data_IF_913104671280
#
_entry.id   IF_913104671280
#
_cell.length_a   1.000
_cell.length_b   1.000
_cell.length_c   1.000
_cell.angle_alpha   90.00
_cell.angle_beta   90.00
_cell.angle_gamma   90.00
#
_symmetry.space_group_name_H-M   'P 1'
#
loop_
_entity.id
_entity.type
_entity.pdbx_description
1 polymer ?
#
# COMPACT_ATOMS: atom_id res chain seq x y z
N UNK A 1 -9.10 -10.97 11.14
CA UNK A 1 -8.64 -10.79 9.91
C UNK A 1 -7.84 -11.97 9.73
N UNK A 2 -6.73 -12.11 9.79
CA UNK A 2 -5.75 -13.17 9.54
C UNK A 2 -6.31 -14.72 9.66
N UNK A 3 -7.07 -14.42 10.55
CA UNK A 3 -7.61 -15.87 11.16
C UNK A 3 -8.39 -16.82 10.25
N UNK A 4 -9.02 -15.59 9.61
CA UNK A 4 -10.35 -15.63 8.75
C UNK A 4 -9.59 -16.46 7.57
N UNK A 5 -8.18 -15.56 6.93
CA UNK A 5 -7.18 -16.14 5.87
C UNK A 5 -6.37 -17.80 6.17
N UNK A 6 -6.30 -17.69 7.46
CA UNK A 6 -5.53 -18.97 8.13
C UNK A 6 -6.79 -20.15 8.04
N UNK A 7 -7.89 -19.71 8.61
CA UNK A 7 -9.10 -20.96 8.42
C UNK A 7 -9.22 -20.87 6.98
N UNK A 8 -9.52 -20.47 5.65
CA UNK A 8 -9.72 -20.82 4.76
C UNK A 8 -7.85 -21.91 4.26
N UNK A 9 -7.54 -21.24 4.71
CA UNK A 9 -6.09 -21.83 3.93
C UNK A 9 -5.61 -23.86 4.71
N UNK A 10 -6.12 -23.44 6.22
CA UNK A 10 -6.40 -25.22 6.70
C UNK A 10 -7.31 -25.46 6.51
N UNK A 11 -8.39 -25.21 5.71
CA UNK A 11 -9.60 -25.75 4.64
C UNK A 11 -8.81 -26.35 3.04
N UNK A 12 -7.53 -26.16 2.88
CA UNK A 12 -7.13 -26.56 1.38
C UNK A 12 -6.53 -27.78 1.39
N UNK A 13 -6.37 -28.74 0.49
CA UNK A 13 -5.87 -29.99 0.61
C UNK A 13 -4.19 -30.00 1.01
N UNK A 14 -3.66 -30.68 1.55
CA UNK A 14 -2.01 -30.80 2.12
C UNK A 14 -1.64 -30.07 1.69
N UNK A 15 -0.94 -30.94 0.22
CA UNK A 15 -0.53 -30.11 -1.10
C UNK A 15 0.02 -29.04 -1.15
N UNK A 16 -1.35 -27.88 -0.73
CA UNK A 16 -1.08 -26.74 -1.23
C UNK A 16 -1.21 -25.93 0.34
N UNK A 17 -0.87 -26.59 1.48
CA UNK A 17 -1.11 -25.58 2.45
C UNK A 17 0.62 -24.80 2.22
N UNK A 18 1.82 -25.93 2.28
CA UNK A 18 2.68 -24.88 2.32
C UNK A 18 3.11 -24.11 1.67
N UNK A 19 2.99 -24.25 -0.09
CA UNK A 19 3.26 -23.44 -1.24
C UNK A 19 2.65 -22.02 -0.40
N UNK A 20 0.84 -22.03 0.18
CA UNK A 20 0.62 -20.67 0.36
C UNK A 20 0.50 -20.26 1.58
N UNK A 21 0.80 -20.77 2.48
CA UNK A 21 1.82 -20.51 4.08
C UNK A 21 3.01 -19.63 3.67
N UNK A 22 3.83 -20.14 2.69
CA UNK A 22 4.76 -19.20 2.66
C UNK A 22 4.82 -18.20 2.01
N UNK A 23 4.17 -18.07 0.67
CA UNK A 23 3.25 -16.58 0.37
C UNK A 23 2.37 -15.60 1.49
N UNK A 24 2.00 -16.37 2.47
CA UNK A 24 1.36 -15.29 3.43
C UNK A 24 2.02 -15.27 4.45
N UNK A 25 3.05 -15.77 4.87
CA UNK A 25 4.31 -15.67 5.92
C UNK A 25 4.34 -14.26 6.06
N UNK A 26 4.84 -13.32 5.27
CA UNK A 26 4.85 -11.70 4.83
C UNK A 26 3.86 -11.21 5.45
N UNK A 27 3.05 -11.58 5.21
CA UNK A 27 1.42 -10.91 5.17
C UNK A 27 1.56 -10.92 6.66
N UNK A 28 1.78 -12.51 7.60
CA UNK A 28 1.02 -12.02 8.94
C UNK A 28 2.34 -10.86 9.68
N UNK A 29 3.68 -11.36 9.49
CA UNK A 29 4.46 -10.34 9.80
C UNK A 29 4.17 -9.09 10.13
N UNK A 30 3.04 -8.24 8.88
CA UNK A 30 2.85 -7.31 9.13
C UNK A 30 1.67 -6.49 9.21
N UNK A 31 1.11 -7.54 9.56
CA UNK A 31 -0.24 -7.39 10.08
C UNK A 31 -0.71 -8.01 11.31
N UNK A 32 0.10 -8.95 11.96
CA UNK A 32 -0.68 -9.26 13.03
C UNK A 32 0.40 -9.17 14.48
N UNK A 33 1.87 -9.01 13.47
CA UNK A 33 2.98 -8.46 15.04
C UNK A 33 3.26 -7.17 14.63
N UNK A 34 1.94 -6.57 14.60
CA UNK A 34 2.13 -5.13 14.40
C UNK A 34 2.57 -4.01 16.00
N UNK A 35 3.44 -3.55 15.69
CA UNK A 35 3.95 -2.67 17.12
C UNK A 35 4.05 -0.88 16.62
N UNK A 36 3.76 -0.17 17.78
CA UNK A 36 4.93 0.93 17.44
C UNK A 36 5.90 1.30 16.62
N UNK A 37 6.55 2.11 15.92
CA UNK A 37 8.00 2.44 15.68
C UNK A 37 8.88 3.02 17.02
N UNK A 38 9.66 2.37 16.76
CA UNK A 38 10.58 2.95 18.16
C UNK A 38 11.79 3.73 17.61
N UNK A 39 11.76 4.77 17.57
CA UNK A 39 12.45 5.91 16.84
C UNK A 39 13.92 7.14 17.85
N UNK A 40 14.79 6.84 17.59
CA UNK A 40 15.51 7.10 18.43
C UNK A 40 16.48 8.90 18.41
N UNK A 41 15.93 9.37 18.67
CA UNK A 41 16.35 10.94 17.53
C UNK A 41 17.76 11.16 18.59
N UNK A 42 18.83 11.84 17.09
CA UNK A 42 20.07 12.15 17.69
C UNK A 42 20.73 13.39 16.92
N UNK A 43 21.60 14.09 17.26
CA UNK A 43 21.59 15.43 16.62
C UNK A 43 21.45 16.72 17.51
N UNK A 44 21.23 17.57 16.97
CA UNK A 44 20.94 18.87 17.35
C UNK A 44 19.15 19.11 18.28
N UNK A 45 19.43 20.09 19.15
CA UNK A 45 18.42 20.17 20.51
C UNK A 45 17.57 21.16 19.10
N UNK A 46 16.63 21.07 18.10
CA UNK A 46 16.35 22.35 17.43
C UNK A 46 14.58 22.34 18.12
N UNK A 47 14.21 21.34 16.89
CA UNK A 47 12.52 21.43 17.20
C UNK A 47 12.06 20.48 18.14
N UNK A 48 11.12 21.34 18.97
CA UNK A 48 10.61 19.83 20.15
C UNK A 48 10.19 18.00 19.26
N UNK A 49 10.23 17.14 20.17
CA UNK A 49 9.35 16.10 19.75
C UNK A 49 8.59 15.94 18.99
N UNK A 50 7.06 16.94 19.48
CA UNK A 50 6.29 17.01 18.63
C UNK A 50 5.66 17.71 17.37
N UNK A 51 6.85 18.76 18.03
CA UNK A 51 6.98 19.62 16.30
C UNK A 51 7.55 18.85 14.98
N UNK A 52 8.56 18.24 15.53
CA UNK A 52 9.73 17.34 14.17
C UNK A 52 8.65 16.46 14.07
N UNK A 53 7.57 15.60 14.45
CA UNK A 53 6.42 14.66 14.42
C UNK A 53 5.51 15.52 13.29
N UNK A 54 5.19 16.61 13.90
CA UNK A 54 4.37 17.58 12.62
C UNK A 54 4.41 17.73 11.96
N UNK A 55 6.05 18.21 11.87
CA UNK A 55 6.92 18.67 10.40
C UNK A 55 6.83 17.70 9.25
N UNK A 56 7.51 16.75 10.28
CA UNK A 56 7.79 15.28 9.02
C UNK A 56 7.02 14.40 8.58
N UNK A 57 6.39 14.29 9.42
CA UNK A 57 4.90 13.46 8.87
C UNK A 57 3.39 14.18 8.41
N UNK A 58 3.36 15.30 8.50
CA UNK A 58 1.52 16.19 8.54
C UNK A 58 0.77 15.73 9.34
N UNK A 59 0.54 15.60 10.60
CA UNK A 59 0.18 14.80 11.28
C UNK A 59 0.00 15.45 12.88
N UNK A 60 -0.96 15.71 13.29
CA UNK A 60 -1.59 15.87 14.87
C UNK A 60 -0.47 14.93 15.99
N UNK A 61 -0.40 15.39 17.10
CA UNK A 61 0.30 14.51 17.76
C UNK A 61 -0.10 15.28 18.96
N UNK A 62 -0.12 13.93 19.76
CA UNK A 62 -0.93 13.96 21.46
C UNK A 62 0.35 13.07 22.05
N UNK A 63 0.80 13.48 23.23
CA UNK A 63 1.84 13.20 23.87
C UNK A 63 1.33 12.37 24.73
N UNK A 64 2.16 11.09 25.13
CA UNK A 64 1.68 10.04 26.00
C UNK A 64 2.33 9.81 26.64
N UNK A 65 2.68 8.47 27.29
CA UNK A 65 2.85 8.10 28.78
C UNK A 65 4.50 8.07 27.80
N UNK A 66 5.44 7.81 29.24
CA UNK A 66 6.59 7.60 29.28
C UNK A 66 7.51 6.51 30.17
N UNK A 67 7.94 4.87 29.44
CA UNK A 67 8.35 4.07 30.28
C UNK A 67 9.72 3.98 29.80
N UNK A 68 9.94 3.44 30.77
CA UNK A 68 11.45 3.03 30.38
C UNK A 68 12.75 3.89 29.65
N UNK A 69 12.34 5.33 29.38
CA UNK A 69 12.79 6.49 29.01
C UNK A 69 12.23 6.53 27.25
N UNK A 70 11.31 5.58 26.91
CA UNK A 70 10.91 5.82 25.81
C UNK A 70 9.15 6.86 26.16
N UNK A 71 8.68 7.57 25.17
CA UNK A 71 7.58 8.56 25.25
C UNK A 71 7.15 7.82 23.47
N UNK A 72 5.58 7.69 24.34
CA UNK A 72 4.67 7.27 23.57
C UNK A 72 4.24 8.26 22.48
N UNK A 73 3.41 8.55 21.33
CA UNK A 73 3.32 9.69 20.97
C UNK A 73 2.19 9.27 20.08
N UNK A 74 0.70 9.57 20.46
CA UNK A 74 -0.33 9.67 19.26
C UNK A 74 -0.08 10.20 17.86
N UNK A 75 -0.41 9.99 17.21
CA UNK A 75 -0.34 10.11 15.50
C UNK A 75 -1.94 10.67 14.79
N UNK A 76 -2.71 11.36 14.71
CA UNK A 76 -3.56 11.82 13.97
C UNK A 76 -3.33 12.26 13.04
N UNK A 77 -3.37 11.56 11.62
CA UNK A 77 -3.32 12.17 10.19
C UNK A 77 -4.47 12.28 9.28
N UNK A 78 -4.36 12.68 8.20
CA UNK A 78 -5.18 12.51 6.83
C UNK A 78 -5.72 10.82 6.65
N UNK A 79 -4.47 9.91 6.83
CA UNK A 79 -4.30 9.02 6.90
C UNK A 79 -4.47 7.77 8.01
N UNK A 80 -5.11 8.52 9.10
CA UNK A 80 -5.72 7.86 10.13
C UNK A 80 -5.34 8.09 11.61
N UNK A 81 -4.65 7.10 12.59
CA UNK A 81 -3.96 7.25 14.10
C UNK A 81 -3.31 5.72 13.81
N UNK A 82 -2.54 6.21 14.93
CA UNK A 82 -1.40 4.96 15.37
C UNK A 82 -0.70 5.58 16.24
N UNK A 83 0.63 5.14 16.45
CA UNK A 83 1.05 5.25 17.70
C UNK A 83 2.73 5.45 17.39
N UNK A 84 3.78 6.21 17.69
CA UNK A 84 4.98 5.56 17.50
C UNK A 84 5.89 6.31 19.05
N UNK A 85 6.69 5.39 19.11
CA UNK A 85 7.50 5.10 20.58
C UNK A 85 9.05 6.11 20.11
N UNK A 86 9.58 7.23 20.92
CA UNK A 86 10.62 8.05 20.82
C UNK A 86 11.00 8.17 22.22
N UNK A 87 12.64 7.63 21.38
CA UNK A 87 13.40 7.75 22.25
C UNK A 87 14.73 9.31 21.91
N UNK A 88 14.09 10.70 22.95
CA UNK A 88 14.76 11.73 22.61
C UNK A 88 16.34 11.64 23.54
N UNK A 89 17.47 11.12 22.56
CA UNK A 89 18.54 11.47 22.63
C UNK A 89 19.74 12.11 22.16
N UNK A 90 19.00 13.12 21.88
CA UNK A 90 19.78 14.39 21.59
C UNK A 90 20.93 14.77 22.13
N UNK A 91 21.51 15.68 21.83
CA UNK A 91 22.98 16.55 22.54
C UNK A 91 22.45 16.68 23.77
N UNK A 92 21.52 17.45 24.53
CA UNK A 92 21.12 17.50 25.98
C UNK A 92 20.81 16.34 26.90
N UNK A 93 20.36 15.28 26.35
CA UNK A 93 20.09 13.85 27.42
C UNK A 93 21.35 13.48 27.80
N UNK A 94 20.96 12.88 29.38
CA UNK A 94 21.92 12.22 29.99
C UNK A 94 22.21 10.99 29.39
N UNK A 95 23.46 10.77 29.34
CA UNK A 95 24.28 9.29 28.88
C UNK A 95 23.36 8.42 29.93
N UNK A 96 23.43 8.45 30.98
CA UNK A 96 22.94 6.90 31.64
C UNK A 96 21.27 6.56 31.61
N UNK A 97 20.49 7.90 31.35
CA UNK A 97 19.35 7.44 30.90
C UNK A 97 18.84 6.98 29.55
N UNK A 98 20.10 7.26 28.34
CA UNK A 98 19.70 6.97 26.93
C UNK A 98 20.09 5.34 27.52
N UNK A 99 21.55 5.42 28.30
CA UNK A 99 21.74 3.63 28.10
C UNK A 99 20.78 2.93 28.48
N UNK A 100 20.08 3.45 29.81
CA UNK A 100 19.11 2.26 30.46
C UNK A 100 18.08 2.07 29.42
N UNK A 101 17.55 3.14 28.37
CA UNK A 101 16.51 3.60 28.07
C UNK A 101 17.05 2.22 26.51
N UNK A 102 17.94 2.40 26.02
CA UNK A 102 18.20 1.22 25.06
C UNK A 102 18.12 0.18 25.41
N UNK A 103 18.65 -0.42 26.69
CA UNK A 103 18.53 -1.63 27.43
C UNK A 103 17.28 -2.12 27.77
N UNK A 104 16.27 -1.16 27.58
CA UNK A 104 15.09 -1.41 28.05
C UNK A 104 14.46 -2.20 26.91
N UNK A 105 14.59 -1.25 25.43
CA UNK A 105 13.95 -1.40 24.32
C UNK A 105 14.93 -0.74 23.28
N UNK A 106 15.53 -1.71 22.42
CA UNK A 106 16.20 -1.49 20.99
C UNK A 106 15.62 -0.47 20.41
N UNK A 107 16.23 0.72 19.59
CA UNK A 107 15.57 0.96 18.51
C UNK A 107 15.34 0.08 17.46
N UNK A 108 14.75 0.77 16.47
CA UNK A 108 14.18 0.35 15.43
C UNK A 108 14.97 0.94 14.58
N UNK A 109 15.34 2.38 14.40
CA UNK A 109 15.85 2.93 13.37
C UNK A 109 16.39 4.57 14.25
N UNK A 110 17.88 5.04 13.82
CA UNK A 110 18.00 6.19 14.57
C UNK A 110 17.95 7.32 13.53
N UNK A 111 17.32 8.33 14.42
CA UNK A 111 17.36 9.51 13.22
C UNK A 111 18.12 10.78 13.41
N UNK A 112 18.94 10.92 12.74
CA UNK A 112 19.88 11.99 12.65
C UNK A 112 19.61 13.33 12.50
N UNK A 113 19.31 14.59 13.09
CA UNK A 113 18.93 15.54 13.11
C UNK A 113 20.01 16.48 12.87
N UNK A 114 19.97 17.16 11.36
CA UNK A 114 21.06 18.04 11.50
C UNK A 114 20.38 19.66 10.70
N UNK A 115 20.47 20.51 11.54
CA UNK A 115 19.54 21.78 11.10
C UNK A 115 20.77 22.66 10.66
N UNK A 116 21.88 22.67 10.76
CA UNK A 116 23.14 23.84 10.22
C UNK A 116 24.45 23.15 10.16
N UNK A 117 25.44 23.92 10.40
CA UNK A 117 26.81 23.87 10.93
C UNK A 117 27.01 23.60 12.41
N UNK A 118 26.79 22.38 12.91
CA UNK A 118 26.62 22.32 14.17
C UNK A 118 27.81 22.18 14.61
N UNK A 119 28.37 22.38 16.18
CA UNK A 119 29.02 22.55 16.71
C UNK A 119 29.73 20.91 16.93
N UNK A 120 31.38 20.80 16.88
CA UNK A 120 31.95 19.47 16.87
C UNK A 120 31.64 18.17 17.96
N UNK A 121 30.88 18.90 19.04
CA UNK A 121 30.60 17.84 20.22
C UNK A 121 29.70 17.71 20.16
N UNK A 122 28.51 18.18 19.13
CA UNK A 122 27.11 17.20 18.60
C UNK A 122 27.52 15.77 18.20
N UNK A 123 28.08 16.21 16.88
CA UNK A 123 28.73 14.82 16.24
C UNK A 123 29.34 14.06 16.88
N UNK A 124 30.24 14.53 17.61
CA UNK A 124 31.03 13.51 18.80
C UNK A 124 29.81 12.48 19.52
N UNK A 125 29.11 13.17 19.89
CA UNK A 125 27.94 12.93 21.34
C UNK A 125 27.17 12.05 20.39
N UNK A 126 26.59 12.12 19.01
CA UNK A 126 25.85 11.62 18.15
C UNK A 126 26.69 10.49 17.97
N UNK A 127 28.38 10.12 17.52
CA UNK A 127 28.68 9.18 17.00
C UNK A 127 28.70 8.15 18.77
N UNK A 128 28.52 8.71 19.68
CA UNK A 128 28.38 7.79 20.78
C UNK A 128 27.13 7.28 21.40
N UNK A 129 26.21 7.98 21.15
CA UNK A 129 24.75 7.44 20.85
C UNK A 129 25.12 6.04 19.71
N UNK A 130 24.98 6.62 18.93
CA UNK A 130 25.09 5.46 17.75
C UNK A 130 25.56 4.04 18.17
N UNK A 131 27.10 4.37 18.54
CA UNK A 131 27.83 3.04 19.02
C UNK A 131 26.88 2.54 19.92
N UNK A 132 26.16 2.98 21.09
CA UNK A 132 25.76 2.45 22.11
C UNK A 132 24.38 1.34 21.54
N UNK A 133 23.76 2.10 20.01
CA UNK A 133 22.98 1.58 19.44
C UNK A 133 23.29 0.59 18.61
N UNK A 134 22.19 -0.64 18.71
CA UNK A 134 22.87 -2.23 17.48
C UNK A 134 23.20 -1.39 16.60
N UNK A 135 24.43 -2.61 16.01
CA UNK A 135 25.22 -2.56 15.32
C UNK A 135 24.56 -2.50 13.99
N UNK A 136 23.52 -2.87 13.81
CA UNK A 136 22.90 -3.30 12.57
C UNK A 136 21.22 -1.96 12.65
N UNK A 137 21.31 -1.16 13.96
CA UNK A 137 20.57 -0.21 13.65
C UNK A 137 20.38 1.03 12.26
N UNK A 138 19.89 0.60 11.51
CA UNK A 138 19.40 1.71 10.28
C UNK A 138 19.07 3.13 10.63
N UNK A 139 19.98 3.92 10.07
CA UNK A 139 20.04 5.40 10.35
C UNK A 139 19.16 6.08 9.10
N UNK A 140 18.85 7.39 9.35
CA UNK A 140 18.14 8.18 8.57
C UNK A 140 18.49 9.33 8.97
N UNK A 141 18.91 10.41 8.10
CA UNK A 141 19.76 11.49 8.45
C UNK A 141 18.53 12.61 7.86
N UNK A 142 18.30 13.28 8.39
CA UNK A 142 17.34 14.75 7.84
C UNK A 142 18.31 15.99 7.83
N UNK A 143 18.40 16.45 6.45
CA UNK A 143 19.23 17.47 6.03
C UNK A 143 18.41 18.69 5.93
N UNK A 144 18.61 19.75 6.41
CA UNK A 144 17.71 20.77 6.70
C UNK A 144 18.64 21.83 5.43
N UNK A 145 18.06 22.41 4.24
CA UNK A 145 19.29 23.31 3.40
C UNK A 145 19.21 23.04 2.09
N UNK A 146 18.44 21.87 1.90
CA UNK A 146 18.25 21.17 0.34
C UNK A 146 19.48 20.60 0.02
N UNK A 147 19.88 20.90 -1.42
CA UNK A 147 21.20 19.23 -2.01
C UNK A 147 22.28 19.59 -1.05
N UNK A 148 22.96 21.16 -1.00
CA UNK A 148 24.44 20.57 -0.66
C UNK A 148 24.21 20.39 1.05
N UNK A 149 23.18 20.41 1.60
CA UNK A 149 23.02 20.30 3.04
C UNK A 149 23.17 18.58 3.09
N UNK A 150 22.63 18.22 2.00
CA UNK A 150 22.10 16.70 1.78
C UNK A 150 23.73 16.23 1.53
N UNK A 151 24.44 16.18 0.46
CA UNK A 151 25.62 16.02 0.50
C UNK A 151 26.92 16.01 1.43
N UNK A 152 26.25 17.09 2.12
CA UNK A 152 27.30 17.12 3.47
C UNK A 152 27.21 16.19 4.32
N UNK A 153 25.73 15.69 4.82
CA UNK A 153 25.64 15.39 5.43
C UNK A 153 25.58 13.64 5.16
N UNK A 154 25.95 13.30 3.87
CA UNK A 154 26.33 11.71 3.33
C UNK A 154 27.48 11.63 4.01
N UNK A 155 28.64 12.89 3.06
CA UNK A 155 30.08 12.65 3.46
C UNK A 155 29.98 12.68 5.02
N UNK A 156 29.94 13.53 5.74
CA UNK A 156 29.66 12.87 7.27
C UNK A 156 29.45 11.47 7.66
N UNK A 157 28.18 10.92 7.05
CA UNK A 157 28.09 9.61 7.48
C UNK A 157 29.12 8.70 7.10
N UNK A 158 29.78 9.11 5.64
CA UNK A 158 30.90 8.21 5.15
C UNK A 158 32.22 8.59 5.76
N UNK A 159 32.69 9.70 6.48
CA UNK A 159 33.52 9.89 7.35
C UNK A 159 34.02 9.25 8.57
N UNK A 160 32.61 8.32 9.49
CA UNK A 160 32.56 8.26 10.68
C UNK A 160 32.35 6.32 10.63
N UNK A 161 33.02 5.48 11.30
CA UNK A 161 32.80 3.97 11.23
C UNK A 161 31.56 3.74 11.73
N UNK A 162 31.00 4.20 12.91
CA UNK A 162 29.71 4.11 13.55
C UNK A 162 28.52 4.31 12.01
N UNK A 163 28.85 5.01 11.39
CA UNK A 163 27.87 5.74 10.54
C UNK A 163 27.90 4.54 8.77
N UNK A 164 28.88 4.91 8.51
CA UNK A 164 29.48 3.96 7.65
C UNK A 164 29.47 2.45 7.65
N UNK A 165 29.36 1.75 8.55
CA UNK A 165 29.11 0.13 7.89
C UNK A 165 27.73 0.69 8.68
N UNK A 166 26.48 1.12 8.98
CA UNK A 166 24.93 0.84 8.59
C UNK A 166 24.33 1.48 7.31
N UNK A 167 23.23 0.68 7.69
CA UNK A 167 22.11 0.98 6.29
C UNK A 167 21.90 2.41 6.80
N UNK A 168 22.66 3.79 6.07
CA UNK A 168 21.88 4.85 5.88
C UNK A 168 20.45 5.47 4.88
N UNK A 169 19.95 6.26 5.41
CA UNK A 169 19.33 7.19 4.24
C UNK A 169 19.13 8.30 4.60
N UNK A 170 19.72 9.28 3.25
CA UNK A 170 19.57 10.95 3.56
C UNK A 170 18.49 11.58 3.37
N UNK A 171 17.20 12.06 3.55
CA UNK A 171 16.48 12.66 2.91
C UNK A 171 16.38 14.06 3.47
N UNK A 172 15.61 15.33 2.80
CA UNK A 172 15.34 16.38 2.47
C UNK A 172 13.96 16.76 2.69
N UNK A 173 13.84 17.31 3.87
CA UNK A 173 11.84 17.33 4.28
C UNK A 173 11.08 18.49 3.54
N UNK A 174 11.88 19.39 2.66
CA UNK A 174 11.59 19.92 1.75
C UNK A 174 11.64 19.47 0.22
N UNK A 175 11.78 18.45 -0.22
CA UNK A 175 11.22 17.90 -1.69
C UNK A 175 11.02 17.48 -1.65
N UNK A 176 9.75 16.40 -1.41
CA UNK A 176 8.76 15.83 -1.21
C UNK A 176 7.54 15.77 -0.12
N UNK A 177 6.60 16.14 -0.37
CA UNK A 177 5.40 16.47 1.24
C UNK A 177 5.56 15.02 2.39
N UNK A 178 6.05 13.55 1.63
CA UNK A 178 6.27 13.18 2.49
C UNK A 178 7.66 12.55 2.97
N UNK A 179 8.70 13.03 2.05
CA UNK A 179 9.85 12.69 2.40
C UNK A 179 10.73 11.68 3.31
N UNK A 180 10.47 12.17 4.65
CA UNK A 180 10.78 11.88 5.85
C UNK A 180 10.09 10.67 6.16
N UNK A 181 9.31 10.46 6.04
CA UNK A 181 8.04 9.65 6.47
C UNK A 181 8.69 8.55 5.53
N UNK A 182 8.82 8.79 4.02
CA UNK A 182 8.98 7.26 3.06
C UNK A 182 10.80 6.96 3.54
N UNK A 183 11.67 8.02 3.75
CA UNK A 183 12.82 7.39 4.48
C UNK A 183 12.71 6.78 5.96
N UNK A 184 12.23 7.63 6.61
CA UNK A 184 12.11 5.78 8.01
C UNK A 184 11.36 4.91 7.69
N UNK A 185 10.20 4.52 6.80
CA UNK A 185 9.34 3.87 6.25
C UNK A 185 10.12 2.59 5.21
N UNK A 186 11.75 2.80 4.95
CA UNK A 186 12.32 2.28 4.04
C UNK A 186 13.13 1.74 4.55
N UNK A 187 13.39 1.89 5.96
CA UNK A 187 14.51 1.15 6.87
C UNK A 187 13.79 0.87 8.05
N UNK A 188 12.95 0.80 8.32
CA UNK A 188 11.92 0.42 9.29
C UNK A 188 12.14 -1.04 9.09
N UNK A 189 11.46 -2.49 10.01
CA UNK A 189 11.16 -3.60 10.11
C UNK A 189 9.57 -3.99 10.15
N UNK A 190 9.45 -4.80 8.87
CA UNK A 190 7.88 -5.34 8.99
C UNK A 190 7.02 -4.69 9.62
N UNK A 191 7.06 -5.27 10.89
CA UNK A 191 6.01 -5.39 11.85
C UNK A 191 5.95 -4.04 12.83
N UNK A 192 6.88 -2.85 12.21
CA UNK A 192 6.71 -1.51 12.47
C UNK A 192 6.54 -0.89 11.57
N UNK A 193 6.55 -0.91 10.30
CA UNK A 193 6.33 -0.45 9.02
C UNK A 193 5.56 -0.33 8.48
N UNK A 194 4.12 -0.90 8.64
CA UNK A 194 2.91 -0.82 8.19
C UNK A 194 2.05 0.18 8.53
N UNK A 195 2.43 0.05 10.50
CA UNK A 195 1.69 1.23 11.51
C UNK A 195 2.42 2.86 10.57
N UNK A 196 3.84 2.47 11.14
CA UNK A 196 4.20 4.02 10.73
C UNK A 196 3.93 4.48 9.05
N UNK A 197 3.87 3.67 8.08
CA UNK A 197 3.45 4.12 6.39
C UNK A 197 2.07 4.37 7.06
N UNK A 198 1.17 4.13 7.37
CA UNK A 198 -0.16 4.31 7.51
C UNK A 198 -0.09 6.25 8.21
N UNK A 199 0.38 6.15 8.98
CA UNK A 199 0.77 7.44 9.73
C UNK A 199 0.89 8.51 9.24
N UNK A 200 2.07 8.23 8.81
CA UNK A 200 3.16 9.32 7.94
C UNK A 200 2.94 9.33 6.36
N UNK A 201 1.57 8.75 5.91
CA UNK A 201 1.08 8.90 4.78
C UNK A 201 2.42 8.68 3.56
N UNK A 202 3.06 7.45 3.99
CA UNK A 202 4.27 7.40 2.83
C UNK A 202 3.56 6.26 2.00
N UNK A 203 3.31 7.16 0.73
CA UNK A 203 2.48 6.50 -0.48
C UNK A 203 3.52 5.91 -0.83
N UNK A 204 4.65 5.78 -1.40
CA UNK A 204 5.56 5.05 -1.99
C UNK A 204 5.63 3.24 -0.70
N UNK A 205 5.90 4.00 0.64
CA UNK A 205 6.23 2.43 1.36
C UNK A 205 4.71 2.25 1.53
N UNK A 206 3.40 2.41 1.46
CA UNK A 206 2.33 1.86 1.54
C UNK A 206 1.94 1.05 0.35
N UNK A 207 2.20 1.66 -1.00
CA UNK A 207 1.93 1.33 -2.18
C UNK A 207 3.29 -0.43 -2.51
N UNK A 208 4.42 -0.12 -1.84
CA UNK A 208 5.30 -1.28 -1.79
C UNK A 208 4.60 -2.55 -1.12
N UNK A 209 3.81 -1.99 -0.11
CA UNK A 209 3.79 -3.36 1.04
C UNK A 209 2.54 -3.53 0.50
N UNK A 210 1.35 -2.66 -0.33
CA UNK A 210 0.01 -3.16 -0.87
C UNK A 210 0.30 -4.26 -2.35
N UNK A 211 1.83 -3.57 -3.14
CA UNK A 211 2.06 -4.60 -3.92
C UNK A 211 2.50 -5.94 -3.67
N UNK A 212 3.61 -5.98 -2.41
CA UNK A 212 3.74 -7.01 -1.76
C UNK A 212 2.44 -8.28 -1.82
N UNK A 213 0.95 -7.77 -0.92
CA UNK A 213 -0.23 -8.35 -0.91
C UNK A 213 -0.89 -8.58 -2.25
N UNK A 214 -0.81 -7.78 -3.02
CA UNK A 214 -1.36 -8.12 -4.49
C UNK A 214 -0.38 -9.55 -5.01
N UNK A 215 1.00 -9.42 -5.25
CA UNK A 215 1.62 -10.74 -5.73
C UNK A 215 0.94 -11.86 -5.11
N UNK A 216 1.55 -11.72 -4.01
CA UNK A 216 0.97 -13.31 -2.90
C UNK A 216 -0.61 -13.52 -3.21
N UNK A 217 -1.55 -12.48 -3.26
CA UNK A 217 -3.13 -13.46 -3.39
C UNK A 217 -3.24 -13.23 -4.43
N UNK A 218 -2.28 -12.93 -5.62
CA UNK A 218 -2.51 -13.10 -7.17
C UNK A 218 -2.12 -14.57 -7.62
N UNK A 219 -1.06 -14.91 -6.95
CA UNK A 219 0.07 -16.16 -7.12
C UNK A 219 -1.28 -17.18 -6.42
N UNK A 220 -1.88 -17.19 -5.33
CA UNK A 220 -2.54 -18.10 -4.48
C UNK A 220 -3.94 -18.09 -5.21
N UNK A 221 -4.61 -17.15 -5.87
CA UNK A 221 -6.27 -17.50 -6.42
C UNK A 221 -5.13 -17.83 -7.93
N UNK A 222 -4.34 -17.51 -8.31
CA UNK A 222 -4.00 -18.19 -9.72
C UNK A 222 -3.78 -19.64 -9.41
N UNK A 223 -3.01 -20.08 -8.15
CA UNK A 223 -2.78 -21.76 -7.96
C UNK A 223 -4.29 -22.23 -7.67
N UNK A 224 -4.83 -21.95 -6.73
CA UNK A 224 -6.61 -22.23 -7.04
C UNK A 224 -7.05 -22.55 -7.98
N UNK A 225 -7.15 -21.27 -8.73
CA UNK A 225 -7.72 -21.56 -10.40
C UNK A 225 -7.33 -22.07 -11.05
N UNK A 226 -6.48 -23.15 -11.09
CA UNK A 226 -5.51 -23.81 -11.95
C UNK A 226 -6.09 -25.45 -11.57
N UNK A 227 -6.76 -25.26 -10.50
CA UNK A 227 -7.42 -26.72 -10.53
C UNK A 227 -8.77 -26.82 -10.80
N UNK A 228 -9.23 -28.36 -11.23
CA UNK A 228 -11.09 -28.60 -11.41
C UNK A 228 -11.57 -28.49 -9.97
N UNK A 229 -11.89 -27.35 -9.04
CA UNK A 229 -12.36 -27.72 -7.62
C UNK A 229 -13.96 -27.33 -8.16
N UNK A 230 -14.72 -28.20 -7.52
CA UNK A 230 -16.21 -27.70 -8.14
C UNK A 230 -17.56 -27.19 -7.74
N UNK A 231 -17.06 -26.23 -8.30
CA UNK A 231 -18.92 -24.87 -7.90
C UNK A 231 -18.93 -24.84 -6.64
N UNK A 232 -18.51 -24.71 -5.50
CA UNK A 232 -17.91 -24.30 -4.13
C UNK A 232 -16.91 -23.09 -3.76
N UNK A 233 -16.23 -23.05 -5.04
CA UNK A 233 -15.05 -22.32 -4.89
C UNK A 233 -15.30 -20.60 -5.19
N UNK A 234 -16.51 -20.77 -5.91
CA UNK A 234 -16.84 -19.38 -6.36
C UNK A 234 -16.68 -18.27 -4.68
N UNK A 235 -17.29 -18.64 -3.56
CA UNK A 235 -16.80 -17.75 -2.75
C UNK A 235 -15.87 -17.52 -1.81
N UNK A 236 -14.39 -18.76 -2.55
CA UNK A 236 -13.40 -18.52 -1.84
C UNK A 236 -12.55 -17.64 -2.31
N UNK A 237 -12.70 -17.73 -3.80
CA UNK A 237 -11.64 -16.92 -4.39
C UNK A 237 -12.36 -15.24 -4.25
N UNK A 238 -13.80 -15.44 -3.89
CA UNK A 238 -14.29 -13.61 -3.94
C UNK A 238 -13.68 -13.15 -2.18
N UNK A 239 -13.78 -14.24 -1.46
CA UNK A 239 -13.71 -13.77 -0.04
C UNK A 239 -11.98 -13.64 -0.12
N UNK A 240 -11.03 -13.82 -1.07
CA UNK A 240 -9.46 -13.56 -0.95
C UNK A 240 -9.41 -12.15 -1.46
N UNK A 241 -10.01 -12.38 -2.75
CA UNK A 241 -10.27 -10.75 -3.46
C UNK A 241 -10.49 -9.27 -2.82
N UNK A 242 -11.84 -9.77 -1.87
CA UNK A 242 -12.75 -8.81 -1.06
C UNK A 242 -11.69 -8.90 -0.01
N UNK A 243 -11.01 -9.76 0.69
CA UNK A 243 -10.14 -9.70 1.75
C UNK A 243 -8.72 -9.12 1.51
N UNK A 244 -8.26 -9.17 0.02
CA UNK A 244 -7.10 -8.31 -0.12
C UNK A 244 -7.20 -6.61 -0.60
N UNK A 245 -8.26 -6.70 -1.24
CA UNK A 245 -9.31 -4.83 -1.21
C UNK A 245 -8.83 -4.24 0.21
N UNK A 246 -9.75 -5.18 1.26
CA UNK A 246 -9.96 -4.55 2.83
C UNK A 246 -8.57 -4.40 3.35
N UNK A 247 -7.01 -5.07 3.07
CA UNK A 247 -5.92 -5.02 3.31
C UNK A 247 -5.44 -3.68 2.43
N UNK A 248 -5.55 -3.44 0.89
CA UNK A 248 -5.13 -2.33 0.62
C UNK A 248 -5.55 -1.42 1.61
N UNK A 249 -7.15 -1.07 1.26
CA UNK A 249 -7.67 0.10 1.92
C UNK A 249 -6.97 0.59 3.37
N UNK A 250 -6.92 -0.84 4.47
CA UNK A 250 -6.41 -1.00 5.49
C UNK A 250 -4.61 -0.02 5.25
N UNK A 251 -3.72 -0.43 4.49
CA UNK A 251 -2.55 0.22 4.44
C UNK A 251 -2.69 1.49 3.55
N UNK A 252 -3.98 1.88 3.40
CA UNK A 252 -3.75 3.11 2.67
C UNK A 252 -4.20 4.27 4.27
N UNK A 253 -4.79 3.33 5.05
CA UNK A 253 -4.73 4.42 6.30
C UNK A 253 -5.92 5.10 6.56
N UNK A 254 -6.94 5.66 5.26
CA UNK A 254 -8.15 6.35 5.08
C UNK A 254 -9.14 5.62 6.21
N UNK A 255 -9.98 6.51 6.70
CA UNK A 255 -11.18 6.11 7.47
C UNK A 255 -12.24 5.13 6.35
N UNK A 256 -12.25 3.83 6.50
CA UNK A 256 -13.08 3.29 5.86
C UNK A 256 -14.22 3.82 5.63
N UNK A 257 -14.43 4.23 4.57
CA UNK A 257 -15.84 4.98 4.13
C UNK A 257 -16.48 3.91 3.34
N UNK A 258 -17.74 3.30 3.63
CA UNK A 258 -18.15 2.09 2.99
C UNK A 258 -18.71 3.18 1.69
N UNK A 259 -19.12 4.08 1.63
CA UNK A 259 -19.16 5.01 -0.03
C UNK A 259 -18.25 4.85 -0.66
N UNK A 260 -16.76 4.98 -0.39
CA UNK A 260 -15.94 5.06 -1.00
C UNK A 260 -15.31 3.75 -1.56
N UNK A 261 -16.06 2.52 -0.98
CA UNK A 261 -15.79 1.23 -0.93
C UNK A 261 -17.03 1.02 -1.95
N UNK A 262 -17.86 1.32 -1.74
CA UNK A 262 -18.94 1.31 -2.93
C UNK A 262 -18.80 2.27 -4.06
N UNK A 263 -18.22 3.17 -4.04
CA UNK A 263 -17.98 4.41 -5.58
C UNK A 263 -16.80 2.84 -6.39
N UNK A 264 -15.76 2.33 -5.65
CA UNK A 264 -15.00 1.92 -6.10
C UNK A 264 -15.05 0.34 -6.56
N UNK A 265 -16.32 -0.23 -5.62
CA UNK A 265 -16.72 -1.14 -6.31
C UNK A 265 -17.89 -1.05 -7.75
N UNK A 266 -18.69 0.15 -7.47
CA UNK A 266 -19.43 0.61 -8.78
C UNK A 266 -18.75 0.71 -9.87
N UNK A 267 -17.54 1.47 -9.79
CA UNK A 267 -17.25 2.25 -10.93
C UNK A 267 -16.17 1.12 -11.60
N UNK A 268 -16.05 0.24 -10.98
CA UNK A 268 -15.41 -1.37 -11.50
C UNK A 268 -16.53 -2.19 -12.26
N UNK A 269 -17.53 -2.06 -12.18
CA UNK A 269 -18.86 -2.28 -12.91
C UNK A 269 -19.53 -3.76 -11.58
N UNK A 270 -18.76 -3.77 -10.46
CA UNK A 270 -19.11 -4.70 -9.41
C UNK A 270 -20.29 -4.05 -8.37
N UNK A 271 -21.48 -3.53 -9.41
CA UNK A 271 -22.69 -3.14 -8.52
C UNK A 271 -23.27 -3.83 -7.27
N UNK A 272 -22.72 -4.24 -5.82
CA UNK A 272 -22.82 -4.31 -4.95
C UNK A 272 -24.08 -3.63 -4.66
N UNK A 273 -25.33 -3.83 -5.51
CA UNK A 273 -27.03 -3.22 -5.55
C UNK A 273 -27.44 -4.12 -4.32
N UNK A 274 -28.30 -3.38 -3.54
CA UNK A 274 -28.58 -4.73 -2.58
C UNK A 274 -29.66 -5.93 -2.62
N UNK A 275 -28.83 -6.43 -2.24
CA UNK A 275 -29.93 -8.10 -2.17
C UNK A 275 -29.99 -9.06 -3.77
N UNK A 276 -29.88 -8.41 -5.21
CA UNK A 276 -29.81 -9.93 -5.73
C UNK A 276 -28.98 -9.59 -7.49
N UNK A 277 -28.17 -9.67 -6.93
CA UNK A 277 -26.95 -10.03 -8.31
C UNK A 277 -25.85 -10.85 -8.23
N UNK A 278 -25.64 -11.86 -7.38
CA UNK A 278 -24.48 -12.85 -6.89
C UNK A 278 -24.64 -13.78 -8.00
N UNK A 279 -25.48 -14.29 -8.38
CA UNK A 279 -25.92 -15.38 -9.16
C UNK A 279 -25.86 -14.75 -11.01
N UNK A 280 -25.91 -13.87 -10.99
CA UNK A 280 -26.68 -13.05 -12.72
C UNK A 280 -24.80 -13.08 -13.01
N UNK A 281 -23.68 -12.05 -12.28
CA UNK A 281 -22.25 -11.77 -12.59
C UNK A 281 -21.44 -13.11 -12.83
N UNK A 282 -22.13 -14.14 -12.05
CA UNK A 282 -21.32 -15.43 -12.01
C UNK A 282 -22.21 -15.98 -13.26
N UNK A 283 -23.32 -16.02 -13.64
CA UNK A 283 -23.93 -15.94 -14.57
C UNK A 283 -23.16 -15.78 -16.18
N UNK A 284 -22.72 -14.25 -16.17
CA UNK A 284 -22.48 -13.53 -17.09
C UNK A 284 -20.63 -13.99 -17.47
N UNK A 285 -19.89 -14.04 -16.53
CA UNK A 285 -18.43 -14.91 -16.81
C UNK A 285 -18.43 -16.16 -17.04
N UNK A 286 -19.69 -17.34 -16.59
CA UNK A 286 -20.29 -18.66 -17.51
C UNK A 286 -20.49 -18.36 -18.70
N UNK A 287 -21.13 -17.48 -18.80
CA UNK A 287 -21.57 -17.44 -20.89
C UNK A 287 -20.40 -16.99 -21.17
N UNK A 288 -19.58 -15.89 -20.97
CA UNK A 288 -18.37 -15.77 -22.02
C UNK A 288 -17.20 -17.00 -21.75
N UNK A 289 -17.06 -18.04 -20.84
CA UNK A 289 -16.01 -18.95 -20.97
C UNK A 289 -16.42 -20.05 -20.81
N UNK A 290 -17.30 -20.98 -21.80
CA UNK A 290 -17.70 -22.56 -21.63
C UNK A 290 -16.73 -23.61 -21.56
N UNK A 291 -15.47 -23.17 -22.25
CA UNK A 291 -15.13 -24.50 -22.32
C UNK A 291 -13.46 -24.17 -22.36
N UNK A 292 -12.76 -23.76 -21.49
CA UNK A 292 -11.02 -23.25 -21.32
C UNK A 292 -10.64 -24.36 -20.15
N UNK A 293 -10.03 -25.30 -20.51
CA UNK A 293 -9.33 -26.18 -19.17
C UNK A 293 -8.56 -26.15 -18.22
N UNK A 294 -8.25 -26.88 -16.58
CA UNK A 294 -7.61 -26.21 -15.75
C UNK A 294 -6.47 -25.00 -15.84
N UNK A 295 -5.83 -25.15 -16.52
CA UNK A 295 -4.55 -24.43 -17.14
C UNK A 295 -5.28 -22.42 -17.43
N UNK A 296 -6.18 -22.60 -17.79
CA UNK A 296 -6.27 -21.24 -18.36
C UNK A 296 -7.52 -20.31 -17.88
N UNK A 297 -8.40 -21.46 -16.24
CA UNK A 297 -9.33 -20.69 -15.66
C UNK A 297 -8.07 -20.02 -14.32
N UNK A 298 -6.98 -20.80 -14.42
CA UNK A 298 -5.75 -19.87 -12.96
C UNK A 298 -5.35 -19.10 -13.46
N UNK A 299 -4.96 -18.72 -15.15
CA UNK A 299 -4.46 -17.41 -15.54
C UNK A 299 -5.64 -16.41 -15.95
N UNK A 300 -7.10 -16.89 -15.32
CA UNK A 300 -7.58 -15.93 -15.68
C UNK A 300 -8.15 -15.31 -14.19
N UNK A 301 -7.97 -16.19 -13.30
CA UNK A 301 -8.29 -15.99 -11.82
C UNK A 301 -7.34 -15.17 -11.12
N UNK A 302 -5.81 -15.43 -12.07
CA UNK A 302 -4.66 -14.65 -11.46
C UNK A 302 -4.89 -13.42 -11.75
N UNK A 303 -5.16 -13.15 -13.19
CA UNK A 303 -5.03 -11.99 -14.08
C UNK A 303 -6.00 -10.95 -13.15
N UNK A 304 -7.88 -11.74 -12.96
CA UNK A 304 -8.30 -10.84 -12.36
C UNK A 304 -8.04 -10.50 -11.52
N UNK A 305 -7.53 -11.28 -10.46
CA UNK A 305 -6.83 -10.76 -8.73
C UNK A 305 -6.12 -9.12 -9.37
N UNK A 306 -5.23 -9.91 -9.93
CA UNK A 306 -3.92 -8.88 -10.36
C UNK A 306 -4.61 -7.18 -11.01
N UNK A 307 -5.52 -7.19 -11.67
CA UNK A 307 -6.15 -5.96 -12.24
C UNK A 307 -7.20 -5.64 -11.16
N UNK A 308 -7.87 -5.96 -10.10
CA UNK A 308 -8.72 -5.42 -8.98
C UNK A 308 -7.33 -4.81 -8.20
N UNK A 309 -6.63 -5.93 -7.60
CA UNK A 309 -5.99 -5.47 -6.71
C UNK A 309 -4.69 -4.10 -6.96
N UNK A 310 -4.55 -4.02 -8.56
CA UNK A 310 -3.83 -2.70 -8.78
C UNK A 310 -4.84 -1.59 -9.09
N UNK A 311 -6.11 -1.95 -9.59
CA UNK A 311 -7.03 -0.92 -9.06
C UNK A 311 -7.14 -0.50 -8.34
N UNK A 312 -7.30 -1.07 -6.79
CA UNK A 312 -7.23 -0.84 -5.50
C UNK A 312 -6.35 0.08 -4.64
N UNK A 313 -5.13 -0.36 -4.96
CA UNK A 313 -3.49 0.57 -5.07
C UNK A 313 -3.64 1.80 -5.93
N UNK A 314 -4.63 2.01 -6.57
CA UNK A 314 -4.35 3.31 -7.51
C UNK A 314 -5.24 3.75 -7.42
N UNK A 315 -6.73 3.65 -6.46
CA UNK A 315 -7.66 4.44 -6.30
C UNK A 315 -7.48 4.70 -4.70
N UNK A 316 -6.77 3.84 -4.15
CA UNK A 316 -6.81 3.79 -2.23
C UNK A 316 -5.45 4.34 -1.53
N UNK A 317 -4.68 4.10 -2.85
CA UNK A 317 -3.06 4.73 -1.81
C UNK A 317 -2.57 5.67 -2.86
N UNK A 318 -2.31 5.29 -4.28
CA UNK A 318 -1.85 6.14 -5.47
C UNK A 318 -3.14 7.87 -5.32
N UNK A 319 -3.78 7.36 -5.02
CA UNK A 319 -5.43 8.60 -4.96
C UNK A 319 -5.78 8.60 -6.77
N UNK A 320 -5.30 8.10 -7.20
CA UNK A 320 -5.83 8.20 -9.00
C UNK A 320 -7.24 8.88 -9.08
N UNK A 321 -7.81 9.40 -10.28
CA UNK A 321 -9.18 9.79 -10.48
C UNK A 321 -9.54 8.21 -10.56
N UNK A 322 -10.97 8.21 -10.93
CA UNK A 322 -11.81 7.25 -10.34
C UNK A 322 -12.02 6.86 -12.37
N UNK A 323 -11.83 7.54 -13.24
CA UNK A 323 -11.74 7.31 -14.52
C UNK A 323 -10.30 6.61 -14.99
N UNK A 324 -9.14 7.17 -14.37
CA UNK A 324 -7.79 6.51 -14.75
C UNK A 324 -7.87 4.97 -13.72
N UNK A 325 -8.28 4.79 -12.84
CA UNK A 325 -8.54 4.08 -12.12
C UNK A 325 -9.18 2.67 -13.22
N UNK A 326 -10.43 2.95 -13.46
CA UNK A 326 -11.23 2.33 -14.70
C UNK A 326 -10.53 1.70 -16.08
N UNK A 327 -9.90 2.75 -16.31
CA UNK A 327 -8.79 2.47 -17.48
C UNK A 327 -7.90 1.33 -17.21
N UNK A 328 -7.76 1.68 -15.83
CA UNK A 328 -5.77 0.88 -15.76
C UNK A 328 -6.72 -0.70 -15.49
N UNK A 329 -7.83 -0.97 -14.98
CA UNK A 329 -8.33 -2.04 -14.58
C UNK A 329 -8.62 -3.00 -16.18
N UNK A 330 -9.63 -2.12 -16.73
CA UNK A 330 -9.78 -2.54 -18.25
C UNK A 330 -8.55 -2.84 -18.93
N UNK A 331 -7.56 -2.42 -18.81
CA UNK A 331 -6.62 -2.80 -19.33
C UNK A 331 -5.88 -3.59 -19.11
N UNK A 332 -5.48 -3.97 -17.84
CA UNK A 332 -5.37 -5.68 -17.16
C UNK A 332 -6.23 -6.33 -17.32
N UNK A 333 -7.40 -6.67 -17.44
CA UNK A 333 -8.26 -7.73 -17.32
C UNK A 333 -8.79 -8.15 -18.81
N UNK A 334 -7.87 -9.41 -18.89
CA UNK A 334 -7.82 -10.59 -19.82
C UNK A 334 -9.40 -10.43 -20.84
N UNK A 335 -9.24 -10.41 -22.24
CA UNK A 335 -10.66 -10.68 -22.58
C UNK A 335 -11.33 -9.17 -22.73
N UNK A 336 -11.15 -8.37 -22.04
CA UNK A 336 -11.71 -6.95 -22.23
C UNK A 336 -12.18 -6.50 -23.24
N UNK A 337 -11.38 -6.73 -24.74
CA UNK A 337 -11.57 -6.40 -25.78
C UNK A 337 -12.16 -7.13 -26.45
N UNK A 338 -12.49 -8.63 -26.32
CA UNK A 338 -13.09 -9.84 -26.93
C UNK A 338 -14.74 -9.33 -26.27
N UNK A 339 -14.95 -9.22 -25.06
CA UNK A 339 -16.33 -8.62 -23.99
C UNK A 339 -17.14 -7.80 -25.12
N UNK A 340 -16.12 -6.06 -24.98
CA UNK A 340 -16.24 -5.29 -25.62
C UNK A 340 -17.42 -5.56 -27.12
N UNK A 341 -16.74 -5.73 -27.64
CA UNK A 341 -16.88 -6.17 -29.34
C UNK A 341 -18.04 -7.01 -29.24
N UNK A 342 -18.41 -7.96 -28.44
CA UNK A 342 -19.99 -9.00 -27.76
C UNK A 342 -20.83 -7.83 -27.45
N UNK A 343 -20.23 -6.73 -26.74
CA UNK A 343 -21.51 -6.23 -26.23
C UNK A 343 -21.81 -4.76 -26.85
N UNK A 344 -21.28 -4.48 -27.84
CA UNK A 344 -21.39 -3.26 -28.32
C UNK A 344 -21.67 -3.79 -29.97
N UNK A 345 -22.75 -4.27 -30.40
CA UNK A 345 -23.17 -4.51 -31.96
C UNK A 345 -24.08 -3.52 -32.64
N UNK A 346 -24.25 -2.06 -31.91
CA UNK A 346 -25.08 -1.09 -32.52
C UNK A 346 -24.38 0.04 -32.51
N UNK A 347 -23.34 0.59 -33.22
CA UNK A 347 -23.21 1.58 -33.56
C UNK A 347 -23.11 1.54 -35.25
N UNK A 348 -22.70 0.56 -36.00
CA UNK A 348 -22.19 0.19 -37.59
C UNK A 348 -23.73 0.19 -38.24
N UNK A 349 -24.65 -0.68 -37.37
CA UNK A 349 -25.69 -1.35 -38.19
C UNK A 349 -27.00 -0.85 -38.19
N UNK A 350 -27.30 0.56 -36.99
CA UNK A 350 -27.89 1.47 -37.16
C UNK A 350 -27.81 2.36 -38.30
N UNK A 351 -26.65 2.63 -38.68
CA UNK A 351 -26.60 3.29 -39.94
C UNK A 351 -26.40 3.17 -41.17
N UNK A 352 -26.42 1.33 -41.35
CA UNK A 352 -26.28 0.85 -42.88
C UNK A 352 -28.08 0.80 -42.83
N UNK A 353 -28.80 0.36 -42.04
CA UNK A 353 -30.46 0.32 -42.02
C UNK A 353 -31.49 1.62 -42.06
N UNK A 354 -30.81 2.77 -41.85
CA UNK A 354 -31.22 3.94 -41.93
C UNK A 354 -31.24 4.66 -43.54
N UNK A 355 -29.44 3.85 -44.20
CA UNK A 355 -29.65 4.76 -45.41
C UNK A 355 -30.53 3.49 -46.62
N UNK A 356 -30.58 2.02 -46.18
CA UNK A 356 -31.25 1.15 -46.82
C UNK A 356 -32.89 1.63 -47.12
N UNK A 357 -33.57 2.02 -45.86
CA UNK A 357 -34.73 2.29 -45.84
C UNK A 357 -35.63 3.83 -46.43
N UNK A 358 -34.18 4.45 -46.26
CA UNK A 358 -34.63 6.25 -47.22
C UNK A 358 -34.49 5.58 -48.49
N UNK A 359 -33.88 4.69 -49.00
CA UNK A 359 -33.95 4.74 -50.96
C UNK A 359 -34.71 3.71 -51.57
N UNK A 360 -35.72 3.04 -50.44
CA UNK A 360 -36.70 2.48 -51.11
C UNK A 360 -38.46 3.29 -50.73
N UNK A 361 -37.98 4.28 -50.83
CA UNK A 361 -39.57 5.25 -50.26
C UNK A 361 -39.89 6.74 -51.40
N UNK A 362 -38.94 6.52 -52.72
CA UNK A 362 -38.86 7.20 -53.77
C UNK A 362 -40.39 6.92 -54.43
N UNK A 363 -41.56 7.73 -54.90
CA UNK A 363 -42.53 6.86 -55.75
C UNK A 363 -42.27 7.05 -57.18
N UNK A 364 -42.39 6.50 -58.33
CA UNK A 364 -42.88 6.49 -59.79
C UNK A 364 -43.75 8.12 -59.75
N UNK A 365 -43.18 9.03 -61.23
CA UNK A 365 -43.92 9.82 -61.35
C UNK A 365 -45.34 9.35 -62.10
N UNK A 366 -46.40 10.38 -61.98
CA UNK A 366 -47.48 10.02 -62.55
C UNK A 366 -47.32 10.56 -63.93
N UNK A 367 -48.09 10.16 -65.05
CA UNK A 367 -48.10 10.61 -66.25
C UNK A 367 -49.95 10.51 -66.61
N UNK A 368 -50.01 11.45 -66.96
CA UNK A 368 -51.40 11.80 -67.69
C UNK A 368 -52.04 11.19 -68.65
N UNK A 369 -53.28 12.09 -69.29
CA UNK A 369 -54.83 11.61 -68.95
C UNK A 369 -55.63 10.80 -69.84
N UNK A 370 -56.42 10.72 -69.23
CA UNK A 370 -58.11 10.67 -70.06
C UNK A 370 -58.67 10.06 -69.40
#
# INVERSE_FOLDING_TARGET
MYDRLFQLVDKLPEGMKKPILREIAPIREVFLEQRPARLMLVGSVGKSVPEFLHTACGVTVETGEMSGGWRSYKLSGRSGRGEAQILDARFDAPDDVVAAAITHAAPDVLIYLRENLEPEAIWTKAISRVAQSGAETPIVGIAYGGEPARVRLQALFASDRQFSMRRSVVCMPDEEEWAVGEAICSVLPNAARLEFARIAGAKKAQAEIAGSLLKSFTTVCGVIGLQPIPLADMPVLTTLQTLMVGLVVYVSGKPVNVRLVTEFLGALGLNIGAGILFRESARAIIKIVPLWGNAVSGFVAGAGTYAVGRAAISYFIEEAPIAETQKLFHRLLPGWDAFKRRRLPSLKTAQTMEAEQVESKTPPAEGEPK
#
